data_IF_093369063741
#
_entry.id   IF_093369063741
#
_cell.length_a   1.000
_cell.length_b   1.000
_cell.length_c   1.000
_cell.angle_alpha   90.00
_cell.angle_beta   90.00
_cell.angle_gamma   90.00
#
_symmetry.space_group_name_H-M   'P 1'
#
loop_
_entity.id
_entity.type
_entity.pdbx_description
1 polymer ?
#
# COMPACT_ATOMS: atom_id res chain seq x y z
N UNK A 1 -1.81 25.80 10.22
CA UNK A 1 -1.94 23.98 10.08
C UNK A 1 -1.78 23.36 9.03
N UNK A 2 -0.73 22.53 8.55
CA UNK A 2 -0.42 21.89 7.26
C UNK A 2 -2.17 20.61 7.33
N UNK A 3 -2.73 20.69 6.82
CA UNK A 3 -3.70 19.35 6.75
C UNK A 3 -3.24 18.27 5.97
N UNK A 4 -2.11 17.17 7.03
CA UNK A 4 -1.70 16.06 6.66
C UNK A 4 -2.56 15.17 5.88
N UNK A 5 -2.16 14.87 4.96
CA UNK A 5 -3.10 14.40 3.96
C UNK A 5 -2.29 12.79 4.11
N UNK A 6 -2.95 12.00 4.79
CA UNK A 6 -2.57 10.19 5.27
C UNK A 6 -3.55 9.88 4.24
N UNK A 7 -2.43 9.01 3.22
CA UNK A 7 -3.44 7.53 1.95
C UNK A 7 -3.71 7.01 3.11
N UNK A 8 -4.36 5.39 2.31
CA UNK A 8 -4.92 4.53 3.25
C UNK A 8 -3.44 3.62 3.96
N UNK A 9 -2.37 3.80 3.44
CA UNK A 9 -1.47 3.43 3.89
C UNK A 9 -0.82 3.80 4.73
N UNK A 10 -0.81 5.12 5.09
CA UNK A 10 -0.28 5.91 6.37
C UNK A 10 -1.42 5.90 7.55
N UNK A 11 -2.76 5.53 7.25
CA UNK A 11 -3.99 5.73 8.10
C UNK A 11 -3.28 4.58 8.43
N UNK A 12 -3.56 3.11 8.06
CA UNK A 12 -3.26 1.90 8.21
C UNK A 12 -1.55 1.70 9.25
N UNK A 13 -0.88 2.33 9.37
CA UNK A 13 0.31 2.32 10.27
C UNK A 13 0.28 3.18 11.14
N UNK A 14 -0.71 4.15 10.95
CA UNK A 14 -1.12 5.18 12.34
C UNK A 14 -1.91 4.31 12.85
N UNK A 15 -2.96 3.31 12.65
CA UNK A 15 -3.79 2.74 13.39
C UNK A 15 -2.83 1.44 14.04
N UNK A 16 -2.17 0.55 13.33
CA UNK A 16 -1.43 -0.18 13.81
C UNK A 16 -0.16 0.23 14.97
N UNK A 17 0.30 0.99 14.63
CA UNK A 17 1.44 1.58 15.95
C UNK A 17 0.67 2.55 16.88
N UNK A 18 -0.85 2.78 16.93
CA UNK A 18 -1.76 3.26 18.30
C UNK A 18 -2.03 1.61 18.74
N UNK A 19 -2.42 0.82 18.17
CA UNK A 19 -2.85 -0.50 18.48
C UNK A 19 -2.11 -1.50 19.21
N UNK A 20 -1.13 -2.00 18.74
CA UNK A 20 0.45 -2.91 18.56
C UNK A 20 1.63 -2.64 19.04
N UNK A 21 1.73 -1.15 18.52
CA UNK A 21 3.23 -0.24 18.91
C UNK A 21 3.44 0.89 19.34
N UNK A 22 2.69 1.10 20.89
CA UNK A 22 1.85 2.41 21.26
C UNK A 22 3.19 3.11 22.02
N UNK A 23 4.76 2.38 22.04
CA UNK A 23 5.85 2.82 22.28
C UNK A 23 6.29 3.53 21.56
N UNK A 24 6.17 3.16 20.03
CA UNK A 24 6.85 3.98 19.03
C UNK A 24 6.20 4.56 18.97
N UNK A 25 4.34 4.99 18.61
CA UNK A 25 3.96 6.11 18.79
C UNK A 25 4.16 6.96 19.39
N UNK A 26 4.41 6.91 20.68
CA UNK A 26 4.23 8.11 21.92
C UNK A 26 6.03 8.63 21.68
N UNK A 27 6.87 7.78 21.02
CA UNK A 27 8.20 8.35 20.69
C UNK A 27 7.82 9.64 19.69
N UNK A 28 7.97 8.82 18.85
CA UNK A 28 7.13 9.71 17.39
C UNK A 28 6.72 11.07 17.80
N UNK A 29 5.62 10.69 18.34
CA UNK A 29 4.57 12.00 18.62
C UNK A 29 5.52 13.01 19.61
N UNK A 30 5.97 12.55 20.40
CA UNK A 30 6.72 13.09 21.43
C UNK A 30 8.07 13.99 21.16
N UNK A 31 8.63 13.29 19.66
CA UNK A 31 9.57 14.24 18.79
C UNK A 31 9.17 14.67 18.12
N UNK A 32 7.85 15.17 17.70
CA UNK A 32 7.04 15.60 16.43
C UNK A 32 7.38 15.19 15.01
N UNK A 33 7.95 14.27 14.92
CA UNK A 33 8.31 13.17 14.14
C UNK A 33 7.20 12.11 13.81
N UNK A 34 6.12 12.36 14.00
CA UNK A 34 4.93 11.33 13.94
C UNK A 34 4.50 11.24 12.52
N UNK A 35 4.57 12.70 12.09
CA UNK A 35 4.35 12.79 10.77
C UNK A 35 4.83 13.05 9.49
N UNK A 36 6.49 13.20 9.66
CA UNK A 36 7.66 12.41 8.44
C UNK A 36 7.56 11.02 8.76
N UNK A 37 7.61 10.61 9.81
CA UNK A 37 7.62 8.97 9.41
C UNK A 37 6.42 8.37 8.98
N UNK A 38 5.20 9.24 9.01
CA UNK A 38 3.92 8.44 8.40
C UNK A 38 3.79 9.03 6.76
N UNK A 39 4.56 9.70 6.34
CA UNK A 39 4.68 10.33 5.31
C UNK A 39 5.63 9.67 4.14
N UNK A 40 6.77 9.10 4.84
CA UNK A 40 7.94 8.33 4.55
C UNK A 40 7.19 7.20 4.38
N UNK A 41 6.92 6.45 5.36
CA UNK A 41 5.66 4.97 5.38
C UNK A 41 4.80 5.34 4.21
N UNK A 42 4.19 5.85 3.54
CA UNK A 42 3.17 6.18 2.96
C UNK A 42 3.78 6.18 1.47
N UNK A 43 4.62 6.40 1.22
CA UNK A 43 5.65 6.59 -0.08
C UNK A 43 6.11 5.80 -0.11
N UNK A 44 6.51 4.74 0.60
CA UNK A 44 7.49 3.85 0.70
C UNK A 44 6.43 2.24 0.26
N UNK A 45 5.54 1.95 0.97
CA UNK A 45 4.03 1.86 -0.01
C UNK A 45 3.55 1.97 -1.01
N UNK A 46 3.73 3.34 -1.44
CA UNK A 46 3.21 3.32 -2.63
C UNK A 46 3.84 3.12 -3.56
N UNK A 47 5.08 3.52 -3.50
CA UNK A 47 6.41 3.01 -4.57
C UNK A 47 6.38 1.59 -4.69
N UNK A 48 5.98 0.68 -3.62
CA UNK A 48 5.96 -0.70 -3.73
C UNK A 48 4.72 -1.16 -4.43
N UNK A 49 3.71 -0.51 -4.07
CA UNK A 49 2.46 -0.91 -4.38
C UNK A 49 2.04 -0.83 -6.10
N UNK A 50 2.90 0.50 -6.75
CA UNK A 50 3.02 0.87 -8.08
C UNK A 50 4.29 -0.18 -8.93
N UNK A 51 5.11 -0.62 -7.88
CA UNK A 51 6.46 -1.40 -8.89
C UNK A 51 5.82 -3.24 -8.93
N UNK A 52 5.12 -3.38 -7.55
CA UNK A 52 4.38 -5.07 -7.64
C UNK A 52 3.26 -4.64 -8.69
N UNK A 53 2.65 -3.79 -8.85
CA UNK A 53 1.07 -4.12 -9.99
C UNK A 53 2.26 -4.19 -11.08
N UNK A 54 2.80 -3.30 -11.73
CA UNK A 54 3.94 -3.77 -12.72
C UNK A 54 4.30 -4.92 -12.87
N UNK A 55 4.46 -5.06 -11.73
CA UNK A 55 5.34 -6.72 -12.00
C UNK A 55 4.02 -8.02 -11.99
N UNK A 56 3.35 -7.56 -11.28
CA UNK A 56 2.46 -8.66 -11.39
C UNK A 56 1.33 -8.32 -12.96
N UNK A 57 1.49 -7.32 -13.51
CA UNK A 57 1.06 -6.95 -14.70
C UNK A 57 1.66 -7.80 -15.42
N UNK A 58 3.31 -7.40 -15.86
CA UNK A 58 4.15 -8.41 -16.69
C UNK A 58 4.08 -9.91 -16.45
N UNK A 59 3.82 -10.25 -15.07
CA UNK A 59 4.23 -11.63 -14.91
C UNK A 59 2.89 -12.79 -15.26
N UNK A 60 1.57 -12.02 -15.17
CA UNK A 60 0.52 -12.57 -15.63
C UNK A 60 -0.02 -12.10 -16.57
N UNK A 61 0.80 -11.95 -17.69
CA UNK A 61 0.94 -11.54 -19.10
C UNK A 61 -0.62 -11.75 -19.20
N UNK A 62 -0.88 -9.77 -18.79
CA UNK A 62 -1.94 -9.72 -19.63
C UNK A 62 -2.04 -9.24 -21.68
N UNK A 63 -1.34 -9.98 -21.85
CA UNK A 63 -0.95 -10.29 -23.51
C UNK A 63 -1.97 -9.87 -24.28
N UNK A 64 -1.57 -9.14 -25.20
CA UNK A 64 -2.61 -9.28 -26.70
C UNK A 64 -3.84 -10.27 -26.49
N UNK A 65 -3.70 -11.03 -26.42
CA UNK A 65 -4.53 -12.66 -26.49
C UNK A 65 -5.80 -12.57 -25.69
N UNK A 66 -5.83 -11.84 -24.54
CA UNK A 66 -7.01 -11.53 -23.17
C UNK A 66 -8.00 -10.49 -23.80
N UNK A 67 -7.33 -9.47 -24.70
CA UNK A 67 -7.97 -7.98 -25.06
C UNK A 67 -9.07 -8.14 -26.40
N UNK A 68 -9.19 -9.64 -26.51
CA UNK A 68 -10.41 -9.69 -27.48
C UNK A 68 -11.60 -11.08 -26.91
N UNK A 69 -11.40 -11.48 -26.13
CA UNK A 69 -12.61 -12.60 -25.97
C UNK A 69 -13.01 -12.60 -24.26
N UNK A 70 -12.86 -11.82 -23.37
CA UNK A 70 -13.77 -11.70 -22.52
C UNK A 70 -13.56 -10.49 -21.39
N UNK A 71 -13.80 -9.30 -21.40
CA UNK A 71 -13.73 -7.78 -20.57
C UNK A 71 -14.34 -8.50 -19.26
N UNK A 72 -15.04 -9.06 -18.33
CA UNK A 72 -15.06 -9.88 -17.17
C UNK A 72 -13.83 -10.38 -17.08
N UNK A 73 -13.20 -11.11 -17.72
CA UNK A 73 -12.11 -12.07 -16.50
C UNK A 73 -10.93 -10.78 -16.71
N UNK A 74 -11.26 -9.89 -17.92
CA UNK A 74 -10.17 -9.19 -17.06
C UNK A 74 -9.72 -8.01 -16.66
N UNK A 75 -11.20 -7.54 -15.70
CA UNK A 75 -11.88 -7.10 -14.13
C UNK A 75 -11.22 -7.72 -13.32
N UNK A 76 -11.43 -9.28 -13.23
CA UNK A 76 -11.92 -10.09 -12.10
C UNK A 76 -9.90 -10.45 -12.02
N UNK A 77 -8.90 -10.60 -13.02
CA UNK A 77 -7.54 -10.93 -12.83
C UNK A 77 -7.24 -9.70 -12.46
N UNK A 78 -7.50 -8.05 -13.00
CA UNK A 78 -7.08 -6.91 -12.10
C UNK A 78 -7.18 -6.67 -10.80
N UNK A 79 -8.70 -7.25 -10.47
CA UNK A 79 -8.68 -7.03 -9.09
C UNK A 79 -8.32 -8.64 -8.04
N UNK A 80 -7.95 -9.27 -8.60
CA UNK A 80 -6.89 -10.69 -8.08
C UNK A 80 -5.40 -10.23 -7.96
N UNK A 81 -4.85 -9.30 -8.91
CA UNK A 81 -3.68 -8.95 -8.97
C UNK A 81 -3.54 -7.38 -7.64
N UNK A 82 -4.64 -6.56 -7.86
CA UNK A 82 -4.33 -5.73 -6.57
C UNK A 82 -5.01 -5.97 -5.26
N UNK A 83 -5.82 -7.26 -4.81
CA UNK A 83 -5.87 -7.81 -3.61
C UNK A 83 -4.45 -8.45 -3.13
N UNK A 84 -3.52 -9.13 -4.35
CA UNK A 84 -2.09 -9.59 -3.84
C UNK A 84 -1.55 -8.84 -3.60
N UNK A 85 -1.44 -7.49 -4.48
CA UNK A 85 -0.42 -6.63 -3.50
C UNK A 85 -0.54 -5.92 -2.62
N UNK A 86 -1.90 -5.62 -2.50
CA UNK A 86 -2.75 -4.78 -1.31
C UNK A 86 -2.17 -5.83 -0.10
N UNK A 87 -2.35 -7.09 0.24
CA UNK A 87 -2.15 -7.54 0.82
C UNK A 87 -0.36 -8.59 1.46
N UNK A 88 0.19 -7.96 -0.04
CA UNK A 88 1.73 -7.92 0.48
C UNK A 88 2.11 -6.32 0.63
N UNK A 89 1.79 -5.47 0.56
CA UNK A 89 2.33 -4.35 1.02
C UNK A 89 1.82 -3.85 2.26
N UNK A 90 0.15 -4.48 2.94
CA UNK A 90 -0.10 -4.13 4.17
C UNK A 90 0.65 -4.73 5.23
N UNK A 91 1.27 -5.87 4.45
CA UNK A 91 1.85 -6.73 5.96
C UNK A 91 3.38 -6.38 5.83
N UNK A 92 4.45 -5.87 4.79
CA UNK A 92 5.81 -5.34 4.33
C UNK A 92 5.69 -3.87 6.11
N UNK A 93 4.22 -3.39 5.44
CA UNK A 93 3.85 -2.22 6.33
C UNK A 93 3.36 -2.44 7.56
N UNK A 94 2.79 -3.20 8.12
CA UNK A 94 2.66 -3.49 9.16
C UNK A 94 3.84 -4.71 10.38
N UNK A 95 4.57 -5.53 9.50
CA UNK A 95 5.71 -6.17 10.41
C UNK A 95 6.90 -5.07 10.65
#
# INVERSE_FOLDING_TARGET
VEEMHLNRFGRAKLDYLKKYDYGLYFKLFSKNELNDYLLKVQKEADDLYERLVEEYKIKWNVTEELKQKNQIKRVLMMNNIKSCVDEIVYKTLLD
#
